data_IF_912461231517
#
_entry.id   IF_912461231517
#
_cell.length_a   1.000
_cell.length_b   1.000
_cell.length_c   1.000
_cell.angle_alpha   90.00
_cell.angle_beta   90.00
_cell.angle_gamma   90.00
#
_symmetry.space_group_name_H-M   'P 1'
#
loop_
_entity.id
_entity.type
_entity.pdbx_description
1 polymer ?
#
# COMPACT_ATOMS: atom_id res chain seq x y z
N UNK A 1 -6.19 -9.03 -10.62
CA UNK A 1 -4.85 -8.21 -10.27
C UNK A 1 -5.03 -7.78 -8.52
N UNK A 2 -4.53 -7.61 -8.07
CA UNK A 2 -4.46 -6.95 -6.76
C UNK A 2 -5.01 -5.56 -6.62
N UNK A 3 -5.31 -5.26 -5.54
CA UNK A 3 -5.14 -3.66 -5.20
C UNK A 3 -3.70 -3.09 -5.11
N UNK A 4 -3.29 -2.04 -5.12
CA UNK A 4 -2.68 -1.38 -4.77
C UNK A 4 -2.52 -0.60 -4.17
N UNK A 5 -1.73 -0.53 -2.85
CA UNK A 5 -1.21 0.08 -2.02
C UNK A 5 -0.07 1.35 -2.40
N UNK A 6 -0.08 2.29 -2.19
CA UNK A 6 0.90 3.37 -2.79
C UNK A 6 1.56 3.42 -1.35
N UNK A 7 3.15 3.73 -1.54
CA UNK A 7 3.77 3.79 0.20
C UNK A 7 4.57 5.15 -0.35
N UNK A 8 4.60 5.31 0.52
CA UNK A 8 5.98 6.42 0.67
C UNK A 8 7.20 6.38 1.69
N UNK A 9 8.21 5.93 2.01
CA UNK A 9 8.83 5.58 2.59
C UNK A 9 10.11 6.49 3.19
N UNK A 10 10.66 6.58 4.47
CA UNK A 10 11.66 7.16 5.36
C UNK A 10 12.51 5.69 5.78
N UNK A 11 13.42 5.58 5.71
CA UNK A 11 14.21 4.71 6.66
C UNK A 11 15.96 5.38 7.07
N UNK A 12 15.64 5.69 8.22
CA UNK A 12 16.65 6.86 8.58
C UNK A 12 17.57 6.05 9.48
N UNK A 13 18.99 6.58 9.74
CA UNK A 13 19.97 5.90 10.95
C UNK A 13 21.33 6.01 10.64
N UNK A 14 21.92 5.45 11.83
CA UNK A 14 23.51 5.55 11.34
C UNK A 14 23.83 5.65 9.31
N UNK A 15 24.57 6.34 9.41
CA UNK A 15 25.17 6.38 8.04
C UNK A 15 25.52 5.10 7.40
N UNK A 16 26.83 4.62 8.34
CA UNK A 16 27.31 3.31 7.43
C UNK A 16 26.47 2.10 7.42
N UNK A 17 25.19 2.64 8.53
CA UNK A 17 24.23 1.35 8.69
C UNK A 17 23.44 1.28 7.51
N UNK A 18 22.95 2.17 7.00
CA UNK A 18 21.59 2.73 5.84
C UNK A 18 22.90 2.11 5.45
N UNK A 19 23.72 2.75 4.66
CA UNK A 19 24.57 2.24 3.78
C UNK A 19 25.27 0.99 3.48
N UNK A 20 24.91 0.26 4.23
CA UNK A 20 25.59 -1.46 4.20
C UNK A 20 24.27 -1.92 3.64
N UNK A 21 23.12 -1.48 4.06
CA UNK A 21 21.72 -2.21 3.85
C UNK A 21 21.51 -1.82 2.51
N UNK A 22 21.25 -0.95 2.01
CA UNK A 22 21.29 -0.13 0.58
C UNK A 22 22.58 -0.64 -0.24
N UNK A 23 23.73 -0.59 -0.20
CA UNK A 23 24.84 -1.92 -0.66
C UNK A 23 24.39 -3.07 -1.16
N UNK A 24 23.96 -3.47 -0.13
CA UNK A 24 22.98 -5.25 -0.11
C UNK A 24 22.16 -5.40 -0.99
N UNK A 25 21.49 -4.01 -1.22
CA UNK A 25 20.35 -4.50 -2.35
C UNK A 25 21.11 -4.02 -3.61
N UNK A 26 21.51 -2.96 -3.68
CA UNK A 26 22.22 -2.75 -5.16
C UNK A 26 23.02 -4.21 -5.51
N UNK A 27 23.67 -4.63 -4.25
CA UNK A 27 24.49 -5.95 -5.36
C UNK A 27 23.86 -7.60 -5.63
N UNK A 28 22.30 -6.96 -5.34
CA UNK A 28 21.43 -8.40 -5.91
C UNK A 28 20.21 -7.83 -5.37
N UNK A 29 19.80 -6.77 -6.56
CA UNK A 29 18.70 -6.33 -6.87
C UNK A 29 17.73 -7.35 -6.94
N UNK A 30 17.53 -7.90 -7.94
CA UNK A 30 16.46 -9.04 -8.07
C UNK A 30 15.94 -10.34 -6.81
N UNK A 31 16.88 -9.81 -5.40
CA UNK A 31 16.30 -10.44 -4.35
C UNK A 31 15.36 -10.03 -3.66
N UNK A 32 14.70 -8.58 -4.24
CA UNK A 32 13.87 -7.56 -3.34
C UNK A 32 14.21 -7.25 -2.32
N UNK A 33 13.79 -6.44 -2.06
CA UNK A 33 13.48 -5.03 -1.11
C UNK A 33 13.23 -5.17 0.57
N UNK A 34 12.17 -6.28 0.56
CA UNK A 34 11.90 -7.10 2.23
C UNK A 34 12.65 -8.29 2.32
N UNK A 35 12.93 -8.52 1.32
CA UNK A 35 13.96 -9.89 1.26
C UNK A 35 14.89 -9.63 1.95
N UNK A 36 16.19 -8.02 1.50
CA UNK A 36 16.90 -7.73 2.29
C UNK A 36 16.94 -7.52 3.64
N UNK A 37 15.50 -6.80 4.17
CA UNK A 37 15.46 -5.99 5.49
C UNK A 37 15.00 -7.65 6.60
N UNK A 38 14.17 -8.52 5.76
CA UNK A 38 14.12 -9.89 6.42
C UNK A 38 13.32 -10.81 5.91
N UNK A 39 14.77 -11.68 5.60
CA UNK A 39 14.78 -12.68 4.85
C UNK A 39 14.03 -13.75 4.94
N UNK A 40 12.97 -14.29 3.81
CA UNK A 40 12.09 -15.57 4.31
C UNK A 40 12.96 -16.70 4.08
N UNK A 41 12.27 -17.71 5.03
CA UNK A 41 13.16 -18.93 4.96
C UNK A 41 13.82 -19.20 3.51
N UNK A 42 14.17 -19.90 3.26
CA UNK A 42 14.78 -20.36 1.85
C UNK A 42 13.94 -22.11 2.11
N UNK A 43 13.59 -22.96 3.24
CA UNK A 43 12.63 -24.47 3.33
C UNK A 43 11.27 -24.39 3.08
N UNK A 44 10.42 -22.57 2.95
CA UNK A 44 9.45 -22.45 1.93
C UNK A 44 9.43 -22.41 0.51
N UNK A 45 10.68 -22.21 0.16
CA UNK A 45 10.91 -21.94 -1.56
C UNK A 45 10.42 -22.93 -1.96
N UNK A 46 9.15 -22.57 -3.26
CA UNK A 46 8.91 -23.58 -3.98
C UNK A 46 7.37 -24.49 -3.24
N UNK A 47 7.03 -24.27 -1.72
CA UNK A 47 6.11 -24.56 -1.26
C UNK A 47 4.49 -24.12 -1.97
N UNK A 48 3.53 -24.52 -1.79
CA UNK A 48 2.10 -24.08 -2.12
C UNK A 48 1.01 -23.30 -1.39
N UNK A 49 0.52 -22.53 -2.15
CA UNK A 49 -0.41 -21.77 -0.77
C UNK A 49 -1.79 -21.79 -1.70
N UNK A 50 -2.52 -22.08 -1.31
CA UNK A 50 -2.71 -22.98 0.00
C UNK A 50 -2.48 -24.54 0.23
N UNK A 51 -1.53 -24.63 1.39
CA UNK A 51 -1.15 -25.84 1.43
C UNK A 51 -2.16 -26.88 1.11
N UNK A 52 -1.30 -28.16 0.45
CA UNK A 52 -2.56 -28.77 -0.23
C UNK A 52 -2.90 -29.77 0.69
N UNK A 53 -3.79 -30.62 0.98
CA UNK A 53 -4.46 -31.64 1.83
C UNK A 53 -4.11 -33.33 1.05
N UNK A 54 -4.15 -33.78 2.04
CA UNK A 54 -3.77 -35.45 1.25
C UNK A 54 -5.28 -35.72 0.31
N UNK A 55 -5.26 -35.98 -0.68
CA UNK A 55 -6.17 -36.39 -1.58
C UNK A 55 -6.22 -35.36 -2.59
N UNK A 56 -5.34 -34.11 -2.39
CA UNK A 56 -5.76 -32.93 -3.45
C UNK A 56 -4.67 -33.68 -4.63
N UNK A 57 -4.58 -33.90 -5.96
CA UNK A 57 -4.60 -33.60 -6.88
C UNK A 57 -2.71 -33.03 -6.79
N UNK A 58 -2.80 -32.05 -6.30
CA UNK A 58 -1.24 -31.46 -6.42
C UNK A 58 -0.42 -31.55 -5.16
N UNK A 59 -0.97 -32.74 -4.26
CA UNK A 59 -0.43 -33.28 -3.06
C UNK A 59 0.30 -34.12 -3.01
N UNK A 60 1.54 -33.31 -2.64
CA UNK A 60 3.24 -34.04 -2.81
C UNK A 60 4.21 -34.52 -1.33
N UNK A 61 2.99 -34.63 -0.65
CA UNK A 61 3.54 -34.65 0.95
C UNK A 61 3.61 -33.93 1.73
N UNK A 62 3.69 -33.64 2.88
CA UNK A 62 3.99 -32.66 3.46
C UNK A 62 4.45 -31.45 3.20
N UNK A 63 4.17 -30.17 3.90
CA UNK A 63 5.45 -28.94 3.52
C UNK A 63 5.90 -29.19 4.73
N UNK A 64 7.62 -28.45 4.41
CA UNK A 64 7.77 -27.71 5.63
C UNK A 64 7.27 -26.89 6.41
N UNK A 65 7.26 -26.87 8.02
CA UNK A 65 7.23 -25.83 9.15
C UNK A 65 8.08 -24.91 9.30
N UNK A 66 7.60 -23.80 9.48
CA UNK A 66 9.01 -22.87 9.66
C UNK A 66 8.31 -21.65 10.70
N UNK A 67 8.57 -21.51 11.48
CA UNK A 67 7.99 -20.18 12.47
C UNK A 67 6.33 -20.82 12.48
N UNK A 68 5.75 -21.64 12.22
CA UNK A 68 4.27 -21.76 12.39
C UNK A 68 3.44 -21.77 10.94
N UNK A 69 4.38 -21.62 10.32
CA UNK A 69 3.72 -21.38 8.65
C UNK A 69 4.41 -22.46 7.92
N UNK A 70 3.68 -23.39 7.15
CA UNK A 70 3.98 -24.06 6.36
C UNK A 70 3.89 -23.95 4.66
N UNK A 71 3.65 -22.57 4.74
CA UNK A 71 4.11 -22.06 2.96
C UNK A 71 4.83 -20.48 3.19
N UNK A 72 5.13 -20.40 2.00
CA UNK A 72 5.70 -19.12 1.80
C UNK A 72 4.42 -17.72 1.49
N UNK A 73 3.77 -17.96 1.50
CA UNK A 73 2.65 -16.94 1.40
C UNK A 73 2.46 -16.76 2.86
N UNK A 74 1.45 -17.55 3.79
CA UNK A 74 1.37 -17.26 5.18
C UNK A 74 2.57 -16.65 6.03
N UNK A 75 3.78 -17.28 5.85
CA UNK A 75 4.75 -16.77 6.49
C UNK A 75 5.03 -14.48 5.76
N UNK A 76 5.06 -14.54 4.74
CA UNK A 76 5.15 -13.58 4.06
C UNK A 76 3.83 -12.75 4.94
N UNK A 77 3.00 -13.27 4.54
CA UNK A 77 1.79 -12.15 5.39
C UNK A 77 1.67 -11.77 6.63
N UNK A 78 2.12 -13.09 7.47
CA UNK A 78 2.98 -12.91 8.53
C UNK A 78 3.92 -11.93 9.06
N UNK A 79 4.99 -12.19 8.26
CA UNK A 79 6.81 -11.40 8.35
C UNK A 79 6.70 -10.06 7.94
N UNK A 80 5.99 -10.22 6.52
CA UNK A 80 6.08 -8.81 5.87
C UNK A 80 5.07 -7.98 5.55
N UNK A 81 3.55 -8.58 5.81
CA UNK A 81 2.10 -7.94 5.93
C UNK A 81 1.73 -7.86 4.62
N UNK A 82 2.63 -8.03 3.26
CA UNK A 82 2.05 -8.63 2.27
C UNK A 82 2.63 -9.24 1.65
N UNK A 83 2.01 -10.20 0.30
CA UNK A 83 2.56 -11.31 -0.08
C UNK A 83 3.52 -11.34 -0.76
N UNK A 84 4.06 -9.88 -2.07
CA UNK A 84 5.00 -10.24 -2.83
C UNK A 84 5.87 -9.10 -2.06
N UNK A 85 7.29 -9.09 -2.52
CA UNK A 85 8.67 -8.52 -2.11
C UNK A 85 8.35 -7.45 -3.52
N UNK A 86 9.04 -6.16 -2.91
CA UNK A 86 9.41 -5.33 -4.50
C UNK A 86 10.35 -5.31 -5.05
N UNK A 87 10.78 -4.74 -6.36
CA UNK A 87 11.58 -4.88 -7.34
C UNK A 87 12.09 -3.43 -7.08
N UNK A 88 13.91 -3.31 -6.47
CA UNK A 88 14.21 -2.53 -6.79
C UNK A 88 14.02 -1.34 -7.77
N UNK A 89 14.16 -1.76 -9.13
CA UNK A 89 14.41 -1.18 -10.53
C UNK A 89 13.20 -0.68 -10.81
N UNK A 90 12.08 -1.36 -10.34
CA UNK A 90 10.63 -0.57 -10.42
C UNK A 90 9.83 0.37 -9.42
N UNK A 91 10.68 0.58 -8.10
CA UNK A 91 10.27 1.18 -6.85
C UNK A 91 11.38 2.88 -7.34
N UNK A 92 10.75 3.81 -6.54
CA UNK A 92 11.27 5.25 -6.63
C UNK A 92 12.29 5.39 -5.40
N UNK A 93 12.76 4.57 -5.00
CA UNK A 93 14.17 4.31 -3.52
C UNK A 93 14.92 4.32 -4.04
N UNK A 94 15.67 5.36 -3.16
CA UNK A 94 17.25 5.59 -3.64
C UNK A 94 17.57 6.13 -2.10
N UNK A 95 19.13 6.31 -2.30
CA UNK A 95 19.89 6.10 -0.59
C UNK A 95 20.18 7.88 -1.06
N UNK A 96 20.20 8.21 0.41
CA UNK A 96 21.24 9.77 0.43
C UNK A 96 21.86 9.41 1.51
N UNK A 97 22.67 10.67 2.30
CA UNK A 97 23.00 10.92 3.04
C UNK A 97 23.84 12.21 4.03
N UNK A 98 23.16 12.25 5.39
CA UNK A 98 23.23 13.91 5.91
C UNK A 98 24.07 14.01 6.76
N UNK A 99 25.47 14.42 7.21
CA UNK A 99 25.59 14.84 8.31
C UNK A 99 26.26 12.93 8.73
N UNK A 100 26.00 12.25 9.98
CA UNK A 100 25.86 11.18 10.34
C UNK A 100 24.75 10.17 10.22
N UNK A 101 24.16 10.91 9.51
CA UNK A 101 22.80 9.92 8.89
C UNK A 101 23.08 9.79 7.22
N UNK A 102 22.34 8.46 7.38
CA UNK A 102 22.06 7.87 6.25
C UNK A 102 20.43 7.60 6.00
N UNK A 103 19.87 7.60 4.74
CA UNK A 103 18.70 7.67 4.60
C UNK A 103 17.88 6.63 3.24
N UNK A 104 16.99 5.83 3.45
CA UNK A 104 16.69 5.06 2.31
C UNK A 104 15.29 5.60 1.86
N UNK A 105 15.15 6.29 0.83
CA UNK A 105 13.58 6.89 0.79
C UNK A 105 12.80 7.18 -0.82
N UNK A 106 12.01 6.71 -0.66
CA UNK A 106 11.12 7.16 -2.15
C UNK A 106 9.70 6.12 -2.15
N UNK A 107 9.24 6.10 -3.30
CA UNK A 107 8.15 5.43 -3.18
C UNK A 107 8.18 4.32 -4.07
N UNK A 108 7.17 3.19 -3.48
CA UNK A 108 6.80 1.70 -3.80
C UNK A 108 5.98 1.48 -4.35
N UNK A 109 5.35 0.34 -4.42
CA UNK A 109 3.58 -0.43 -4.70
C UNK A 109 3.91 -1.50 -3.55
N UNK A 110 2.75 -1.70 -3.12
CA UNK A 110 2.32 -2.98 -2.34
C UNK A 110 1.27 -3.53 -2.74
N UNK A 111 1.08 -5.14 -2.35
CA UNK A 111 -0.26 -5.66 -2.91
C UNK A 111 -0.66 -5.77 -1.83
N UNK A 112 -2.15 -5.54 -1.91
CA UNK A 112 -3.57 -5.23 -0.79
C UNK A 112 -3.04 -4.16 0.23
N UNK A 113 -2.22 -4.06 0.71
CA UNK A 113 -1.66 -3.62 2.07
C UNK A 113 -0.12 -2.71 2.48
N UNK A 114 0.45 -1.87 3.06
CA UNK A 114 1.60 -1.87 3.51
C UNK A 114 2.25 -2.90 4.18
N UNK A 115 3.63 -2.86 4.31
CA UNK A 115 4.12 -3.91 4.13
C UNK A 115 5.17 -3.76 6.06
N UNK A 116 3.73 -3.22 6.93
CA UNK A 116 4.10 -3.16 8.76
C UNK A 116 4.76 -3.91 9.22
N UNK A 117 4.05 -5.07 8.78
CA UNK A 117 4.70 -6.47 9.95
C UNK A 117 6.39 -6.99 9.10
N UNK A 118 6.70 -6.15 8.07
CA UNK A 118 8.00 -6.08 7.67
C UNK A 118 9.01 -5.05 8.45
N UNK A 119 8.64 -4.06 8.63
CA UNK A 119 9.25 -3.18 9.19
C UNK A 119 9.70 -3.44 11.13
N UNK A 120 7.78 -4.04 11.63
CA UNK A 120 7.98 -4.25 13.48
C UNK A 120 8.94 -5.25 13.55
N UNK A 121 9.09 -6.22 12.17
CA UNK A 121 10.00 -7.64 12.43
C UNK A 121 11.47 -6.80 11.88
N UNK A 122 12.03 -6.03 11.48
CA UNK A 122 13.03 -4.94 10.93
C UNK A 122 13.78 -4.52 12.18
N UNK A 123 12.42 -3.59 12.85
CA UNK A 123 13.37 -2.82 13.89
C UNK A 123 13.55 -3.50 15.42
N UNK A 124 12.42 -4.79 15.29
CA UNK A 124 13.53 -5.55 16.51
C UNK A 124 14.74 -5.72 16.85
N UNK A 125 15.19 -5.42 15.49
CA UNK A 125 17.03 -6.20 15.39
C UNK A 125 17.68 -4.90 15.48
N UNK A 126 17.15 -3.79 15.21
CA UNK A 126 17.32 -2.86 14.78
C UNK A 126 16.87 -0.93 15.42
N UNK A 127 17.52 -1.11 16.72
CA UNK A 127 16.93 -0.08 17.68
C UNK A 127 17.45 1.10 17.33
N UNK A 128 18.19 1.47 16.67
CA UNK A 128 18.56 3.05 15.96
C UNK A 128 18.75 3.38 14.90
N UNK A 129 17.70 2.27 14.22
CA UNK A 129 17.22 2.78 12.62
C UNK A 129 15.48 2.73 13.43
N UNK A 130 15.09 4.18 12.25
CA UNK A 130 13.92 4.93 12.24
C UNK A 130 13.16 4.76 11.17
N UNK A 131 12.28 3.96 11.20
CA UNK A 131 11.04 3.73 9.56
C UNK A 131 9.71 4.65 9.55
N UNK A 132 9.79 5.09 9.11
CA UNK A 132 8.30 6.31 8.52
C UNK A 132 7.80 5.91 7.43
N UNK A 133 6.09 5.24 7.44
CA UNK A 133 6.04 4.77 5.95
C UNK A 133 4.45 5.55 5.93
N UNK A 134 4.16 6.63 5.03
CA UNK A 134 3.03 6.71 4.60
C UNK A 134 2.65 5.50 3.42
N UNK A 135 1.13 5.65 3.63
CA UNK A 135 0.41 4.57 2.63
C UNK A 135 -0.81 5.16 2.57
N UNK A 136 -1.29 4.35 1.23
CA UNK A 136 -2.68 4.85 0.82
C UNK A 136 -3.11 4.14 0.24
N UNK A 137 -4.19 3.31 -0.05
CA UNK A 137 -5.17 2.30 -0.78
C UNK A 137 -6.48 2.26 -1.00
N UNK A 138 -6.79 3.59 -2.10
CA UNK A 138 -8.23 3.85 -2.21
C UNK A 138 -9.35 2.85 -2.57
N UNK A 139 -9.03 1.73 -3.12
CA UNK A 139 -9.89 0.60 -3.19
C UNK A 139 -10.65 -0.46 -2.42
N UNK A 140 -9.46 0.00 -1.23
CA UNK A 140 -10.11 -0.64 -0.01
C UNK A 140 -10.60 0.04 1.01
N UNK A 141 -10.28 1.68 0.64
CA UNK A 141 -10.84 3.09 1.32
C UNK A 141 -9.98 2.81 3.12
N UNK A 142 -8.16 2.85 2.96
CA UNK A 142 -7.51 3.14 4.11
C UNK A 142 -6.50 3.99 3.31
N UNK A 143 -6.17 4.56 4.71
CA UNK A 143 -4.45 5.54 4.19
C UNK A 143 -4.38 5.27 5.75
N UNK A 144 -2.57 5.71 6.19
CA UNK A 144 -1.80 6.21 7.30
C UNK A 144 -0.78 6.30 7.38
N UNK A 145 -0.22 6.62 8.53
CA UNK A 145 1.39 6.93 8.73
C UNK A 145 1.89 5.74 9.80
N UNK A 146 2.72 5.12 9.40
CA UNK A 146 3.38 4.02 10.51
C UNK A 146 4.63 4.85 10.94
N UNK A 147 5.14 4.92 12.51
CA UNK A 147 5.93 5.22 12.73
C UNK A 147 6.67 4.52 13.74
N UNK A 148 7.51 3.73 13.15
CA UNK A 148 8.77 3.29 14.46
C UNK A 148 8.06 2.00 15.43
N UNK A 149 6.32 1.28 14.72
CA UNK A 149 5.75 0.58 15.26
C UNK A 149 4.79 0.97 15.87
N UNK A 150 4.39 2.18 15.35
CA UNK A 150 3.11 2.75 15.84
C UNK A 150 2.38 3.30 14.54
N UNK A 151 1.32 2.53 13.93
CA UNK A 151 0.22 3.22 12.93
C UNK A 151 -0.95 3.72 13.80
N UNK A 152 -0.67 5.06 12.76
CA UNK A 152 -2.39 6.01 12.61
C UNK A 152 -2.81 5.85 11.26
N UNK A 153 -4.14 4.98 11.29
CA UNK A 153 -4.81 4.37 10.35
C UNK A 153 -6.02 5.22 10.05
N UNK A 154 -6.18 5.71 8.99
CA UNK A 154 -7.79 6.21 8.87
C UNK A 154 -8.47 5.58 7.65
N UNK A 155 -9.70 6.20 7.72
CA UNK A 155 -10.67 5.61 6.54
C UNK A 155 -10.69 6.78 5.91
N UNK A 156 -10.56 6.93 4.81
CA UNK A 156 -10.43 8.51 3.44
C UNK A 156 -12.18 8.44 3.29
N UNK A 157 -13.27 7.96 3.16
CA UNK A 157 -14.30 7.95 3.30
C UNK A 157 -15.27 8.22 4.72
N UNK A 158 -14.38 8.44 5.61
CA UNK A 158 -14.82 8.82 6.91
C UNK A 158 -15.06 10.86 7.05
N UNK A 159 -13.89 10.78 6.16
CA UNK A 159 -13.86 12.49 5.74
C UNK A 159 -14.39 13.10 4.37
N UNK A 160 -15.01 14.77 4.63
CA UNK A 160 -14.76 15.24 3.40
C UNK A 160 -13.67 15.86 2.59
N UNK A 161 -13.94 16.14 0.93
CA UNK A 161 -12.57 16.92 0.15
C UNK A 161 -11.53 17.97 1.15
N UNK A 162 -12.61 18.28 1.54
CA UNK A 162 -12.16 20.09 2.34
C UNK A 162 -11.82 19.76 3.70
N UNK A 163 -11.77 18.27 3.98
CA UNK A 163 -11.02 18.08 5.16
C UNK A 163 -10.03 17.32 5.18
N UNK A 164 -9.47 17.27 4.02
CA UNK A 164 -7.82 17.01 3.37
C UNK A 164 -7.66 18.30 3.03
N UNK A 165 -7.93 19.27 2.21
CA UNK A 165 -7.46 20.14 1.35
C UNK A 165 -7.11 21.54 2.71
N UNK A 166 -8.46 21.21 3.92
CA UNK A 166 -7.77 22.46 4.42
C UNK A 166 -7.37 22.31 6.33
N UNK A 167 -6.64 20.84 6.00
CA UNK A 167 -6.16 20.00 6.91
C UNK A 167 -4.86 21.00 7.22
N UNK A 168 -4.61 21.01 8.65
CA UNK A 168 -3.03 21.39 8.78
C UNK A 168 -2.28 20.39 8.58
N UNK A 169 -0.90 20.86 8.34
CA UNK A 169 -0.01 19.54 7.71
C UNK A 169 0.99 18.89 8.95
N UNK A 170 0.59 19.04 10.27
CA UNK A 170 1.20 18.67 11.35
C UNK A 170 -0.19 17.84 11.72
N UNK A 171 -0.88 17.36 11.22
CA UNK A 171 -2.17 16.28 11.38
C UNK A 171 -1.65 15.16 10.44
N UNK A 172 -2.25 13.82 11.10
CA UNK A 172 -2.26 12.73 9.70
C UNK A 172 -3.17 13.18 8.50
N UNK A 173 -4.22 13.64 8.57
CA UNK A 173 -4.48 13.67 7.61
C UNK A 173 -3.96 14.59 6.59
N UNK A 174 -3.11 16.13 7.28
CA UNK A 174 -2.60 16.82 6.27
C UNK A 174 -1.50 16.53 5.88
N UNK A 175 -0.93 15.33 6.51
CA UNK A 175 0.39 14.95 5.69
C UNK A 175 0.73 13.72 4.83
N UNK A 176 -1.18 13.22 5.12
CA UNK A 176 -1.64 11.88 3.97
C UNK A 176 -1.75 12.94 2.53
N UNK A 177 -2.59 13.86 2.72
CA UNK A 177 -3.15 14.60 1.76
C UNK A 177 -1.41 15.22 1.21
N UNK A 178 -0.87 16.09 1.54
CA UNK A 178 0.67 16.76 1.05
C UNK A 178 1.45 15.00 0.44
N UNK A 179 1.21 13.99 0.75
CA UNK A 179 1.73 13.08 -0.06
C UNK A 179 1.08 12.17 -1.03
N UNK A 180 -0.32 12.48 -0.76
CA UNK A 180 -1.35 11.57 -1.90
C UNK A 180 -2.11 12.47 -2.87
N UNK A 181 -2.57 13.79 -2.53
CA UNK A 181 -3.54 14.47 -3.09
C UNK A 181 -4.79 13.90 -3.06
N UNK A 182 -4.92 13.30 -1.76
CA UNK A 182 -6.60 12.46 -1.44
C UNK A 182 -7.63 13.64 -1.29
N UNK A 183 -7.69 14.84 -1.06
CA UNK A 183 -8.59 16.03 -1.26
C UNK A 183 -8.72 16.67 -2.33
N UNK A 184 -7.99 16.68 -3.22
CA UNK A 184 -8.17 16.88 -4.52
C UNK A 184 -8.64 15.35 -5.33
N UNK A 185 -8.25 14.41 -5.25
CA UNK A 185 -9.22 13.10 -6.12
C UNK A 185 -10.53 13.12 -5.47
N UNK A 186 -10.87 13.58 -3.83
CA UNK A 186 -12.36 13.21 -3.52
C UNK A 186 -12.95 14.50 -4.24
N UNK A 187 -12.95 15.42 -3.97
CA UNK A 187 -13.11 16.82 -4.98
C UNK A 187 -13.57 16.28 -6.31
N UNK A 188 -12.31 15.54 -7.03
CA UNK A 188 -12.99 15.65 -8.55
C UNK A 188 -13.81 14.26 -8.29
N UNK A 189 -13.83 13.51 -7.57
CA UNK A 189 -15.09 12.26 -7.97
C UNK A 189 -16.18 13.22 -6.98
N UNK A 190 -16.35 14.04 -6.43
CA UNK A 190 -17.65 14.38 -5.81
C UNK A 190 -18.11 15.11 -7.02
N UNK A 191 -17.58 16.03 -7.96
CA UNK A 191 -17.55 16.48 -8.98
C UNK A 191 -18.27 16.02 -10.29
N UNK A 192 -17.25 15.10 -10.50
CA UNK A 192 -18.69 14.17 -11.49
C UNK A 192 -19.46 13.29 -11.22
N UNK A 193 -19.70 12.85 -9.82
CA UNK A 193 -20.91 12.61 -9.56
C UNK A 193 -21.92 13.58 -9.11
N UNK A 194 -21.68 14.65 -8.95
CA UNK A 194 -22.82 15.89 -8.93
C UNK A 194 -23.25 16.28 -10.64
N UNK A 195 -21.97 16.03 -11.53
CA UNK A 195 -22.58 16.35 -13.13
C UNK A 195 -23.53 15.05 -13.68
N UNK A 196 -23.00 13.48 -13.26
CA UNK A 196 -23.90 12.44 -13.33
C UNK A 196 -25.24 12.75 -12.86
N UNK A 197 -25.17 13.03 -11.74
CA UNK A 197 -26.37 13.36 -11.14
C UNK A 197 -27.78 14.12 -11.96
N UNK A 198 -26.99 15.37 -12.35
CA UNK A 198 -27.66 16.52 -12.58
C UNK A 198 -28.28 16.23 -14.37
N UNK A 199 -27.02 15.35 -15.11
CA UNK A 199 -27.32 14.90 -16.41
C UNK A 199 -28.63 13.69 -15.82
N UNK A 200 -28.56 12.81 -15.18
CA UNK A 200 -29.62 11.72 -15.06
C UNK A 200 -30.93 12.35 -14.94
N UNK A 201 -30.71 13.77 -13.85
CA UNK A 201 -32.43 14.52 -13.72
C UNK A 201 -32.65 14.84 -14.84
N UNK A 202 -31.79 15.61 -15.75
CA UNK A 202 -32.13 16.08 -17.39
C UNK A 202 -32.74 15.03 -18.17
N UNK A 203 -32.21 14.02 -18.20
CA UNK A 203 -32.74 12.85 -18.78
C UNK A 203 -34.39 12.78 -18.69
N UNK A 204 -34.40 12.75 -16.79
CA UNK A 204 -35.63 12.05 -16.38
C UNK A 204 -36.64 13.22 -17.01
N UNK A 205 -36.96 14.37 -17.13
CA UNK A 205 -37.24 15.83 -17.14
C UNK A 205 -37.66 15.71 -18.56
N UNK A 206 -37.09 15.11 -19.66
CA UNK A 206 -36.93 14.98 -20.97
C UNK A 206 -38.02 13.74 -21.36
N UNK A 207 -37.77 12.60 -20.80
CA UNK A 207 -38.39 11.54 -21.02
C UNK A 207 -39.85 11.67 -20.18
N UNK A 208 -40.08 12.54 -19.36
CA UNK A 208 -41.89 12.85 -18.55
C UNK A 208 -42.28 13.92 -19.52
N UNK A 209 -41.45 14.68 -20.29
CA UNK A 209 -41.84 15.62 -21.27
C UNK A 209 -42.54 15.13 -22.66
N UNK A 210 -42.12 13.70 -22.73
CA UNK A 210 -42.29 13.22 -23.91
C UNK A 210 -43.54 12.31 -23.68
N UNK A 211 -43.43 11.94 -22.43
CA UNK A 211 -44.70 10.79 -22.30
C UNK A 211 -46.10 11.57 -21.63
N UNK A 212 -46.01 13.21 -21.74
CA UNK A 212 -46.93 13.94 -21.62
C UNK A 212 -47.17 14.85 -22.61
N UNK A 213 -46.83 14.81 -24.09
CA UNK A 213 -46.95 15.65 -25.00
C UNK A 213 -47.99 14.76 -25.41
N UNK A 214 -49.09 15.59 -26.02
CA UNK A 214 -50.76 14.86 -26.64
C UNK A 214 -49.97 14.33 -28.20
N UNK A 215 -50.47 13.37 -28.21
CA UNK A 215 -50.47 12.17 -29.79
C UNK A 215 -50.55 13.26 -30.71
N UNK A 216 -51.13 14.90 -30.62
CA UNK A 216 -51.48 15.54 -31.80
C UNK A 216 -50.02 16.34 -32.54
N UNK A 217 -49.04 16.01 -31.88
CA UNK A 217 -48.01 17.15 -32.57
C UNK A 217 -46.53 15.93 -33.30
N UNK A 218 -47.10 14.84 -33.52
CA UNK A 218 -46.33 13.39 -34.25
C UNK A 218 -46.88 13.43 -35.22
N UNK A 219 -47.17 14.21 -36.08
CA UNK A 219 -47.32 14.66 -37.48
C UNK A 219 -46.74 15.07 -38.33
#
# INVERSE_FOLDING_TARGET
MPNWCNNNITIEGPKEKIKAIWDKVQADPDKGFFQHLVPAPKELDGTTSPTPEPGWANYKGPQPVVDGCDNWYDWRVKYWGTKWDISIDDSGLDYSEEGDKGYIKGWYDTAWGPALECFDTFLRKHNDIYITNLYYEPGCDFAGIYTDGHDDGINPSDYKADDFLEADRDTVVGQLDECFSIGETMAEYEEEQETEAERKVRELIVEKKAQNMPEKEIA
#
